data_IF_896138054224
#
_entry.id   IF_896138054224
#
_cell.length_a   1.000
_cell.length_b   1.000
_cell.length_c   1.000
_cell.angle_alpha   90.00
_cell.angle_beta   90.00
_cell.angle_gamma   90.00
#
_symmetry.space_group_name_H-M   'P 1'
#
loop_
_entity.id
_entity.type
_entity.pdbx_description
1 polymer ?
#
# COMPACT_ATOMS: atom_id res chain seq x y z
N UNK A 1 17.59 9.76 7.64
CA UNK A 1 16.13 9.65 7.00
C UNK A 1 15.05 9.73 8.28
N UNK A 2 13.49 10.62 7.57
CA UNK A 2 12.57 9.89 8.89
C UNK A 2 12.59 9.05 9.58
N UNK A 3 12.27 8.28 10.69
CA UNK A 3 11.96 7.07 11.18
C UNK A 3 10.92 6.52 10.38
N UNK A 4 10.66 5.52 9.81
CA UNK A 4 9.51 4.49 9.22
C UNK A 4 8.32 4.63 10.79
N UNK A 5 7.35 5.20 10.81
CA UNK A 5 5.91 4.91 11.80
C UNK A 5 5.55 3.49 11.36
N UNK A 6 5.68 2.38 11.63
CA UNK A 6 5.18 1.12 11.49
C UNK A 6 3.12 1.48 11.48
N UNK A 7 3.77 1.87 12.62
CA UNK A 7 2.04 1.98 13.35
C UNK A 7 1.01 2.64 13.00
N UNK A 8 1.68 4.15 12.21
CA UNK A 8 0.62 5.31 11.85
C UNK A 8 0.59 4.38 9.69
N UNK A 9 1.64 3.59 9.59
CA UNK A 9 1.51 3.40 8.18
C UNK A 9 0.57 2.12 8.33
N UNK A 10 0.57 1.58 9.10
CA UNK A 10 -0.55 0.20 9.17
C UNK A 10 -1.57 0.38 8.99
N UNK A 11 -2.41 1.26 10.23
CA UNK A 11 -3.66 1.97 10.36
C UNK A 11 -3.34 2.80 9.05
N UNK A 12 -3.13 3.17 7.90
CA UNK A 12 -3.42 4.14 6.71
C UNK A 12 -4.05 2.89 5.98
N UNK A 13 -2.90 1.39 6.07
CA UNK A 13 -2.97 0.47 5.08
C UNK A 13 -4.62 -0.35 5.33
N UNK A 14 -4.78 -0.40 6.41
CA UNK A 14 -6.57 -0.90 6.95
C UNK A 14 -7.42 -0.02 6.65
N UNK A 15 -7.30 1.11 6.72
CA UNK A 15 -8.14 1.81 6.52
C UNK A 15 -8.22 1.90 4.89
N UNK A 16 -7.40 2.07 3.81
CA UNK A 16 -7.47 1.82 2.47
C UNK A 16 -8.03 -0.03 2.12
N UNK A 17 -7.76 -0.73 2.73
CA UNK A 17 -8.38 -2.27 2.67
C UNK A 17 -9.96 -1.86 2.73
N UNK A 18 -10.32 -1.31 3.77
CA UNK A 18 -11.76 -1.12 4.28
C UNK A 18 -11.89 -0.38 2.63
N UNK A 19 -12.15 0.81 2.35
CA UNK A 19 -12.00 1.51 1.32
C UNK A 19 -11.98 0.56 0.07
N UNK A 20 -11.21 -0.12 -0.07
CA UNK A 20 -10.95 -1.28 -1.33
C UNK A 20 -12.52 -2.27 -1.12
N UNK A 21 -12.41 -2.45 -0.05
CA UNK A 21 -14.26 -3.15 0.40
C UNK A 21 -14.67 -2.52 -0.33
N UNK A 22 -14.97 -1.63 0.15
CA UNK A 22 -16.70 -0.65 0.07
C UNK A 22 -16.62 -0.40 -2.10
N UNK A 23 -15.56 -0.22 -2.55
CA UNK A 23 -15.63 -0.29 -3.72
C UNK A 23 -15.15 -1.34 -4.87
N UNK A 24 -15.47 -2.13 -5.02
CA UNK A 24 -14.64 -3.80 -5.79
C UNK A 24 -14.46 -3.08 -7.01
N UNK A 25 -13.29 -3.56 -7.81
CA UNK A 25 -12.40 -3.25 -9.16
C UNK A 25 -11.86 -2.02 -9.03
N UNK A 26 -12.68 -1.32 -7.92
CA UNK A 26 -11.50 0.04 -7.88
C UNK A 26 -10.25 -0.03 -7.11
N UNK A 27 -9.43 0.76 -8.02
CA UNK A 27 -8.21 1.28 -7.24
C UNK A 27 -8.24 2.33 -6.45
N UNK A 28 -7.66 1.36 -4.93
CA UNK A 28 -7.79 2.39 -3.69
C UNK A 28 -6.30 2.89 -3.44
N UNK A 29 -5.58 3.93 -3.50
CA UNK A 29 -4.68 4.36 -3.38
C UNK A 29 -3.95 4.91 -1.91
N UNK A 30 -3.16 4.10 -1.08
CA UNK A 30 -2.39 4.87 0.07
C UNK A 30 -1.52 5.56 -0.10
N UNK A 31 -1.47 6.67 0.23
CA UNK A 31 -0.65 7.89 0.34
C UNK A 31 0.25 7.76 1.48
N UNK A 32 2.17 7.23 1.12
CA UNK A 32 2.89 7.38 2.52
C UNK A 32 3.73 8.34 2.40
N UNK A 33 3.66 9.75 2.24
CA UNK A 33 3.93 11.31 2.25
C UNK A 33 5.52 11.49 2.77
N UNK A 34 5.59 10.59 3.76
CA UNK A 34 7.07 10.76 4.66
C UNK A 34 8.17 10.00 4.02
N UNK A 35 7.64 8.75 3.30
CA UNK A 35 8.54 8.14 2.75
C UNK A 35 8.38 8.26 1.20
N UNK A 36 7.68 9.00 0.84
CA UNK A 36 7.52 9.36 -0.74
C UNK A 36 7.31 8.08 -1.46
N UNK A 37 6.21 7.26 -0.99
CA UNK A 37 5.56 6.36 -1.50
C UNK A 37 4.31 6.29 -1.17
N UNK A 38 3.63 5.22 -2.19
CA UNK A 38 2.06 5.35 -2.29
C UNK A 38 2.43 3.74 -2.41
N UNK A 39 0.79 3.17 -1.99
CA UNK A 39 0.54 1.71 -2.38
C UNK A 39 -0.81 1.77 -3.01
N UNK A 40 -0.80 0.16 -4.00
CA UNK A 40 -2.41 0.66 -4.50
C UNK A 40 -3.02 -1.17 -4.09
N UNK A 41 -4.15 -0.95 -3.68
CA UNK A 41 -5.23 -2.04 -3.68
C UNK A 41 -6.37 -1.87 -4.79
N UNK A 42 -6.44 -2.86 -5.19
CA UNK A 42 -7.62 -3.57 -5.90
C UNK A 42 -8.18 -4.90 -5.15
N UNK A 43 -9.63 -5.51 -4.90
CA UNK A 43 -10.39 -5.73 -4.52
C UNK A 43 -11.08 -6.31 -5.48
N UNK A 44 -11.56 -7.13 -5.98
CA UNK A 44 -12.48 -7.86 -6.44
C UNK A 44 -13.85 -8.50 -5.81
N UNK A 45 -14.90 -8.89 -6.37
CA UNK A 45 -16.06 -9.52 -5.96
C UNK A 45 -15.37 -10.63 -5.40
N UNK A 46 -14.51 -11.32 -6.06
CA UNK A 46 -14.03 -12.88 -5.49
C UNK A 46 -13.21 -12.70 -4.21
N UNK A 47 -12.35 -11.75 -4.16
CA UNK A 47 -11.45 -11.58 -3.20
C UNK A 47 -12.06 -10.83 -1.86
N UNK A 48 -13.39 -10.45 -2.24
CA UNK A 48 -14.05 -9.87 -0.70
C UNK A 48 -14.61 -10.93 -0.20
N UNK A 49 -14.62 -12.18 -0.75
CA UNK A 49 -15.60 -13.46 -0.46
C UNK A 49 -14.49 -14.02 0.87
N UNK A 50 -13.02 -13.74 0.45
CA UNK A 50 -12.25 -14.28 1.48
C UNK A 50 -11.72 -13.93 2.46
N UNK A 51 -12.04 -13.80 3.47
CA UNK A 51 -11.44 -12.72 4.81
C UNK A 51 -10.65 -13.41 5.13
N UNK A 52 -9.76 -14.54 4.96
CA UNK A 52 -8.53 -14.75 5.25
C UNK A 52 -7.60 -14.27 4.41
N UNK A 53 -7.71 -13.69 3.19
CA UNK A 53 -6.85 -13.15 2.16
C UNK A 53 -7.28 -12.17 2.57
N UNK A 54 -8.13 -10.88 3.10
CA UNK A 54 -8.54 -9.71 2.40
C UNK A 54 -7.68 -9.58 4.53
N UNK A 55 -7.62 -9.93 5.35
CA UNK A 55 -7.24 -9.53 6.59
C UNK A 55 -5.40 -9.72 6.67
N UNK A 56 -5.33 -10.47 5.83
CA UNK A 56 -4.14 -10.69 5.62
C UNK A 56 -2.74 -9.40 5.15
N UNK A 57 -3.77 -8.59 4.12
CA UNK A 57 -3.23 -7.48 3.10
C UNK A 57 -2.64 -6.46 3.82
N UNK A 58 -3.19 -6.14 5.16
CA UNK A 58 -2.34 -4.86 5.83
C UNK A 58 -0.74 -5.25 6.25
N UNK A 59 -0.78 -6.82 6.33
CA UNK A 59 0.65 -7.08 6.96
C UNK A 59 1.38 -7.68 5.98
N UNK A 60 0.78 -7.98 4.83
CA UNK A 60 1.59 -8.07 3.56
C UNK A 60 2.22 -7.01 3.23
N UNK A 61 1.32 -5.71 3.26
CA UNK A 61 1.46 -4.85 2.32
C UNK A 61 2.82 -3.84 3.41
N UNK A 62 2.55 -3.99 4.82
CA UNK A 62 3.51 -3.78 5.67
C UNK A 62 5.23 -3.95 5.26
N UNK A 63 4.88 -5.40 4.86
CA UNK A 63 6.39 -6.04 4.56
C UNK A 63 6.67 -5.82 3.52
N UNK A 64 5.89 -5.02 2.67
CA UNK A 64 6.13 -5.20 1.41
C UNK A 64 6.93 -3.45 0.86
N UNK A 65 6.36 -2.78 2.13
CA UNK A 65 6.75 -1.15 1.75
C UNK A 65 8.34 -1.42 2.64
N UNK A 66 8.28 -2.48 3.94
CA UNK A 66 9.77 -2.61 4.46
C UNK A 66 10.96 -2.90 3.59
N UNK A 67 10.52 -4.13 2.75
CA UNK A 67 11.08 -4.72 1.54
C UNK A 67 11.80 -3.47 0.89
N UNK A 68 10.94 -2.44 0.35
CA UNK A 68 10.88 -1.30 -0.65
C UNK A 68 11.63 -0.53 -0.27
N UNK A 69 11.87 -0.14 1.40
CA UNK A 69 12.39 0.88 1.49
C UNK A 69 14.19 0.54 2.08
N UNK A 70 14.51 -1.05 1.92
CA UNK A 70 15.64 -1.75 2.26
C UNK A 70 15.95 -2.33 0.44
N UNK A 71 15.41 -1.60 -0.60
CA UNK A 71 15.66 -1.31 -2.02
C UNK A 71 15.85 -2.43 -2.46
N UNK A 72 14.60 -3.57 -1.85
CA UNK A 72 14.29 -5.10 -2.59
C UNK A 72 12.96 -4.67 -3.13
N UNK A 73 12.88 -5.28 -4.07
CA UNK A 73 11.10 -5.96 -5.03
C UNK A 73 9.74 -6.68 -3.66
N UNK A 74 8.82 -5.69 -4.08
CA UNK A 74 7.44 -6.34 -3.08
C UNK A 74 7.46 -7.04 -3.62
N UNK A 75 6.41 -7.92 -2.94
CA UNK A 75 5.95 -9.77 -3.54
C UNK A 75 4.44 -9.66 -3.91
N UNK A 76 3.85 -8.57 -2.88
CA UNK A 76 2.10 -8.93 -3.03
C UNK A 76 1.62 -7.62 -3.15
N UNK A 77 2.08 -6.35 -2.89
CA UNK A 77 1.48 -5.36 -3.46
C UNK A 77 2.24 -4.93 -3.92
N UNK A 78 1.28 -3.34 -5.08
CA UNK A 78 2.29 -2.66 -5.69
C UNK A 78 2.99 -1.36 -4.68
N UNK A 79 4.10 -1.22 -4.17
CA UNK A 79 4.64 -0.24 -3.54
C UNK A 79 5.79 0.66 -4.75
N UNK A 80 5.05 1.94 -4.59
CA UNK A 80 5.29 2.73 -6.10
C UNK A 80 6.33 3.94 -5.37
N UNK A 81 7.50 4.58 -5.97
CA UNK A 81 7.32 5.90 -5.85
C UNK A 81 6.75 7.27 -5.92
N UNK A 82 6.83 8.84 -5.44
CA UNK A 82 5.89 9.27 -6.59
C UNK A 82 7.33 9.81 -7.62
N UNK A 83 7.23 9.65 -8.74
CA UNK A 83 7.77 10.22 -9.87
C UNK A 83 8.10 12.03 -9.94
N UNK A 84 9.35 12.27 -9.10
CA UNK A 84 9.64 13.53 -8.71
C UNK A 84 9.77 13.96 -10.83
N UNK A 85 9.01 15.12 -11.40
CA UNK A 85 9.28 15.67 -12.63
C UNK A 85 10.19 16.74 -12.10
N UNK A 86 11.39 16.50 -12.42
CA UNK A 86 12.61 17.67 -12.72
C UNK A 86 12.35 18.53 -13.99
N UNK A 87 11.84 19.19 -13.74
CA UNK A 87 11.84 20.44 -15.06
C UNK A 87 13.53 21.14 -14.98
N UNK A 88 14.25 20.90 -15.75
CA UNK A 88 15.81 21.76 -15.88
C UNK A 88 14.81 22.35 -17.26
N UNK A 89 15.09 23.74 -17.03
CA UNK A 89 15.27 25.03 -17.69
C UNK A 89 16.46 25.25 -18.24
#
# INVERSE_FOLDING_TARGET
MKEFDEGNALDLIEMGVRLALDAPGEIVTVELRELDLYIEIELDELDRRDTSFVDSIPGLALNDIRRKLLGLEPRFVAVKRYSRLVVRG
#
